data_IF_819862568823
#
_entry.id   IF_819862568823
#
_cell.length_a   1.000
_cell.length_b   1.000
_cell.length_c   1.000
_cell.angle_alpha   90.00
_cell.angle_beta   90.00
_cell.angle_gamma   90.00
#
_symmetry.space_group_name_H-M   'P 1'
#
loop_
_entity.id
_entity.type
_entity.pdbx_description
1 polymer ?
#
# COMPACT_ATOMS: atom_id res chain seq x y z
N UNK A 1 1.41 -11.06 3.14
CA UNK A 1 1.57 -12.39 3.54
C UNK A 1 2.52 -12.67 4.28
N UNK A 2 3.97 -11.91 4.06
CA UNK A 2 5.20 -12.31 4.64
C UNK A 2 5.45 -12.43 6.34
N UNK A 3 4.12 -11.13 7.12
CA UNK A 3 4.60 -10.35 8.48
C UNK A 3 3.67 -11.42 8.85
N UNK A 4 2.88 -11.99 8.35
CA UNK A 4 1.91 -13.00 9.31
C UNK A 4 1.95 -14.34 9.04
N UNK A 5 3.17 -14.83 8.40
CA UNK A 5 3.74 -16.16 8.09
C UNK A 5 4.57 -16.65 8.95
N UNK A 6 4.47 -17.70 10.46
CA UNK A 6 5.36 -17.94 10.91
C UNK A 6 6.42 -18.29 10.54
N UNK A 7 6.85 -19.18 9.42
CA UNK A 7 8.15 -19.27 8.72
C UNK A 7 8.31 -18.24 8.12
N UNK A 8 7.87 -17.04 7.91
CA UNK A 8 8.50 -15.99 7.35
C UNK A 8 9.96 -15.83 8.69
N UNK A 9 10.75 -14.69 7.73
CA UNK A 9 11.87 -14.26 8.61
C UNK A 9 11.59 -12.57 8.85
N UNK A 10 10.51 -12.22 8.70
CA UNK A 10 9.38 -11.04 8.53
C UNK A 10 8.48 -11.22 9.69
N UNK A 11 8.28 -12.47 10.39
CA UNK A 11 6.95 -12.40 10.93
C UNK A 11 7.09 -11.70 11.69
N UNK A 12 6.50 -10.82 12.14
CA UNK A 12 5.84 -9.87 13.21
C UNK A 12 5.78 -10.44 15.07
N UNK A 13 4.93 -11.76 14.70
CA UNK A 13 4.88 -11.36 16.30
C UNK A 13 5.43 -12.75 17.20
N UNK A 14 6.59 -12.57 16.69
CA UNK A 14 7.49 -13.23 17.42
C UNK A 14 8.58 -12.92 18.12
N UNK A 15 8.50 -11.74 18.20
CA UNK A 15 9.45 -10.47 19.50
C UNK A 15 8.72 -9.35 20.67
N UNK A 16 9.13 -9.84 21.75
CA UNK A 16 8.54 -8.42 22.32
C UNK A 16 9.76 -7.57 22.32
N UNK A 17 8.95 -6.52 22.54
CA UNK A 17 9.38 -5.07 21.80
C UNK A 17 9.55 -4.35 23.54
N UNK A 18 11.43 -4.10 24.01
CA UNK A 18 11.13 -3.83 25.42
C UNK A 18 11.12 -2.42 25.43
N UNK A 19 10.58 -1.97 25.84
CA UNK A 19 10.88 -0.21 26.35
C UNK A 19 11.66 -0.20 28.07
N UNK A 20 12.63 0.06 27.97
CA UNK A 20 12.86 0.45 29.52
C UNK A 20 12.63 -0.87 30.30
N UNK A 21 12.10 -1.36 30.99
CA UNK A 21 12.34 -2.01 31.79
C UNK A 21 10.48 -3.20 31.42
N UNK A 22 10.10 -2.19 30.71
CA UNK A 22 8.67 -2.56 30.15
C UNK A 22 8.90 -4.04 28.56
N UNK A 23 8.38 -5.11 28.98
CA UNK A 23 7.99 -6.02 27.74
C UNK A 23 6.69 -5.60 26.98
N UNK A 24 6.64 -5.21 26.15
CA UNK A 24 5.68 -5.12 24.97
C UNK A 24 5.22 -5.95 24.02
N UNK A 25 4.19 -6.89 24.02
CA UNK A 25 3.97 -8.03 22.72
C UNK A 25 2.82 -7.16 21.61
N UNK A 26 3.39 -7.97 20.32
CA UNK A 26 2.66 -7.68 19.19
C UNK A 26 1.81 -8.64 18.85
N UNK A 27 0.51 -8.53 19.21
CA UNK A 27 -0.54 -9.20 18.99
C UNK A 27 -1.02 -9.10 17.60
N UNK A 28 -1.74 -9.88 16.66
CA UNK A 28 -2.55 -9.65 15.85
C UNK A 28 -3.99 -9.50 16.09
N UNK A 29 -4.90 -9.15 15.84
CA UNK A 29 -6.37 -8.99 16.43
C UNK A 29 -7.00 -9.22 15.25
N UNK A 30 -8.51 -10.02 15.55
CA UNK A 30 -9.44 -9.13 14.58
C UNK A 30 -10.28 -8.42 15.17
N UNK A 31 -10.12 -7.63 16.34
CA UNK A 31 -11.16 -6.25 16.95
C UNK A 31 -10.39 -6.29 17.87
N UNK A 32 -10.73 -4.76 18.58
CA UNK A 32 -10.43 -4.57 20.01
C UNK A 32 -10.67 -4.66 20.99
N UNK A 33 -12.08 -5.33 20.98
CA UNK A 33 -12.78 -5.72 22.36
C UNK A 33 -12.15 -6.36 24.03
N UNK A 34 -11.14 -7.66 23.25
CA UNK A 34 -10.76 -8.07 23.53
C UNK A 34 -9.05 -7.96 23.81
N UNK A 35 -8.60 -6.67 23.47
CA UNK A 35 -6.78 -6.76 23.09
C UNK A 35 -6.56 -6.26 24.59
N UNK A 36 -5.50 -6.50 25.02
CA UNK A 36 -4.87 -5.92 26.03
C UNK A 36 -4.47 -4.56 25.90
N UNK A 37 -4.64 -3.56 26.50
CA UNK A 37 -4.21 -2.40 25.97
C UNK A 37 -2.57 -1.90 26.27
N UNK A 38 -2.12 -2.65 27.07
CA UNK A 38 -0.61 -2.65 27.53
C UNK A 38 0.38 -3.11 26.19
N UNK A 39 -0.14 -3.76 25.32
CA UNK A 39 0.25 -4.64 24.06
C UNK A 39 0.50 -3.89 23.03
N UNK A 40 1.05 -3.88 21.58
CA UNK A 40 0.41 -3.60 20.49
C UNK A 40 -0.33 -4.63 19.76
N UNK A 41 -1.63 -3.99 19.20
CA UNK A 41 -2.23 -5.10 18.62
C UNK A 41 -2.78 -4.09 17.37
N UNK A 42 -2.65 -5.38 16.60
CA UNK A 42 -2.34 -4.80 14.78
C UNK A 42 -3.55 -5.34 14.43
N UNK A 43 -4.23 -5.13 13.56
CA UNK A 43 -5.75 -5.39 12.58
C UNK A 43 -4.98 -5.26 11.17
N UNK A 44 -4.90 -5.97 10.36
CA UNK A 44 -4.58 -6.40 9.02
C UNK A 44 -6.26 -6.41 8.31
N UNK A 45 -6.50 -5.22 7.49
CA UNK A 45 -7.54 -5.58 6.81
C UNK A 45 -7.20 -4.88 5.69
N UNK A 46 -8.07 -4.81 4.35
CA UNK A 46 -8.57 -3.97 3.39
C UNK A 46 -9.55 -2.71 3.33
N UNK A 47 -8.91 -1.84 2.44
CA UNK A 47 -10.31 -0.92 2.99
C UNK A 47 -11.56 -1.51 2.77
N UNK A 48 -11.83 -1.82 1.41
CA UNK A 48 -13.34 -2.79 1.35
C UNK A 48 -13.61 -3.40 2.80
N UNK A 49 -13.05 -4.42 3.35
CA UNK A 49 -13.45 -5.25 4.61
C UNK A 49 -13.31 -4.37 5.14
N UNK A 50 -12.96 -3.10 5.49
CA UNK A 50 -13.12 -1.96 6.66
C UNK A 50 -14.40 -1.32 6.88
N UNK A 51 -15.02 -0.83 5.19
CA UNK A 51 -15.53 -0.17 4.72
C UNK A 51 -16.89 -0.93 5.35
N UNK A 52 -17.19 -2.53 5.16
CA UNK A 52 -18.14 -3.34 5.01
C UNK A 52 -18.28 -3.78 6.30
N UNK A 53 -17.51 -3.60 7.32
CA UNK A 53 -17.07 -3.80 8.50
C UNK A 53 -17.69 -2.76 9.56
N UNK A 54 -17.66 -1.84 8.88
CA UNK A 54 -18.01 -0.30 9.46
C UNK A 54 -19.40 0.24 8.87
N UNK A 55 -19.98 -0.44 7.91
CA UNK A 55 -21.66 -0.38 7.43
C UNK A 55 -22.62 -1.27 7.94
N UNK A 56 -22.44 -2.26 7.46
CA UNK A 56 -22.69 -3.83 7.54
C UNK A 56 -21.97 -4.63 8.93
N UNK A 57 -22.91 -3.68 10.35
CA UNK A 57 -22.01 -4.57 11.34
C UNK A 57 -23.13 -6.18 11.64
N UNK A 58 -22.11 -6.98 12.20
CA UNK A 58 -22.34 -8.48 12.41
C UNK A 58 -21.46 -8.81 13.76
N UNK A 59 -22.40 -9.91 14.34
CA UNK A 59 -21.72 -9.98 15.38
C UNK A 59 -20.06 -10.08 15.16
N UNK A 60 -19.63 -9.61 16.46
CA UNK A 60 -18.31 -9.82 16.96
C UNK A 60 -17.19 -8.59 15.42
N UNK A 61 -17.90 -7.81 14.74
CA UNK A 61 -17.28 -7.00 14.06
C UNK A 61 -16.89 -5.33 14.31
N UNK A 62 -15.54 -4.91 14.41
CA UNK A 62 -15.32 -3.81 14.71
C UNK A 62 -16.80 -2.48 14.02
N UNK A 63 -17.08 -1.80 15.02
CA UNK A 63 -17.96 -0.39 14.75
C UNK A 63 -17.09 0.78 15.37
N UNK A 64 -17.52 1.89 15.18
CA UNK A 64 -16.99 3.28 15.04
C UNK A 64 -16.96 3.43 17.19
N UNK A 65 -17.48 2.99 17.89
CA UNK A 65 -17.10 2.81 19.11
C UNK A 65 -16.15 2.62 19.91
N UNK A 66 -15.31 1.12 18.81
CA UNK A 66 -14.20 0.55 19.28
C UNK A 66 -13.24 1.63 18.73
N UNK A 67 -13.37 2.00 17.88
CA UNK A 67 -12.48 3.47 17.93
C UNK A 67 -12.45 4.68 18.71
N UNK A 68 -13.52 5.15 19.38
CA UNK A 68 -13.44 6.57 19.92
C UNK A 68 -12.90 6.45 21.29
N UNK A 69 -12.93 5.16 21.99
CA UNK A 69 -12.06 5.41 23.32
C UNK A 69 -10.58 5.00 23.28
N UNK A 70 -10.22 4.58 21.85
CA UNK A 70 -8.62 4.35 21.80
C UNK A 70 -7.80 4.82 21.25
N UNK A 71 -6.64 5.00 21.01
CA UNK A 71 -5.21 5.44 20.60
C UNK A 71 -4.74 5.23 19.13
N UNK A 72 -5.59 5.18 17.99
CA UNK A 72 -5.39 4.02 16.93
C UNK A 72 -3.98 5.11 15.65
N UNK A 73 -2.88 4.12 15.22
CA UNK A 73 -2.26 4.36 14.35
C UNK A 73 -2.87 3.75 13.14
N UNK A 74 -3.21 4.19 11.72
CA UNK A 74 -3.34 3.98 10.62
C UNK A 74 -2.70 3.83 9.82
N UNK A 75 -1.99 2.57 9.43
CA UNK A 75 -0.69 2.75 8.65
C UNK A 75 -1.64 2.04 6.79
N UNK A 76 -1.60 2.70 5.79
CA UNK A 76 -1.93 2.62 4.55
C UNK A 76 -1.01 2.74 3.57
N UNK A 77 -1.03 1.58 3.20
CA UNK A 77 -0.30 0.81 1.89
C UNK A 77 -0.96 1.68 0.65
N UNK A 78 -0.13 1.99 -0.78
CA UNK A 78 -0.54 2.16 -1.53
C UNK A 78 -1.85 3.61 -1.09
N UNK A 79 -1.45 4.71 0.03
CA UNK A 79 -2.63 5.47 -0.22
C UNK A 79 -2.94 6.26 -1.46
N UNK A 80 -2.73 6.26 -2.49
CA UNK A 80 -3.06 6.53 -3.65
C UNK A 80 -4.72 6.63 -4.27
N UNK A 81 -4.81 5.16 -4.07
CA UNK A 81 -6.03 4.41 -3.94
C UNK A 81 -7.23 5.43 -2.90
N UNK A 82 -6.79 5.56 -1.93
CA UNK A 82 -7.95 6.39 -0.69
C UNK A 82 -8.30 7.72 -1.64
N UNK A 83 -7.25 8.58 -2.42
CA UNK A 83 -7.68 9.84 -2.83
C UNK A 83 -8.58 9.80 -4.19
N UNK A 84 -9.83 9.40 -3.86
CA UNK A 84 -11.03 8.93 -5.05
C UNK A 84 -11.02 10.47 -6.07
N UNK A 85 -11.07 11.31 -5.14
CA UNK A 85 -11.40 13.26 -5.43
C UNK A 85 -10.47 13.39 -6.83
N UNK A 86 -9.49 13.07 -7.01
CA UNK A 86 -8.43 13.05 -7.60
C UNK A 86 -8.00 12.85 -8.93
N UNK A 87 -8.85 11.67 -9.28
CA UNK A 87 -8.71 11.14 -10.70
C UNK A 87 -10.21 11.61 -11.56
N UNK A 88 -9.90 11.91 -12.90
CA UNK A 88 -10.77 12.73 -13.70
C UNK A 88 -11.58 11.15 -14.60
N UNK A 89 -10.78 10.43 -14.41
CA UNK A 89 -11.23 8.77 -15.37
C UNK A 89 -11.91 7.83 -14.74
N UNK A 90 -12.41 7.81 -13.67
CA UNK A 90 -12.89 6.68 -12.84
C UNK A 90 -14.42 6.41 -13.50
N UNK A 91 -15.16 5.56 -13.27
CA UNK A 91 -16.20 4.76 -13.76
C UNK A 91 -17.25 5.84 -12.18
N UNK A 92 -18.51 6.14 -12.57
CA UNK A 92 -19.07 6.97 -11.72
C UNK A 92 -19.29 5.55 -10.38
N UNK A 93 -19.30 4.51 -10.86
CA UNK A 93 -19.04 3.23 -9.45
C UNK A 93 -18.13 3.04 -9.10
N UNK A 94 -17.03 3.21 -9.41
CA UNK A 94 -15.75 3.24 -8.65
C UNK A 94 -15.60 4.00 -8.19
N UNK A 95 -15.72 5.73 -8.72
CA UNK A 95 -15.75 6.79 -7.73
C UNK A 95 -16.77 6.95 -6.45
N UNK A 96 -17.98 6.58 -6.87
CA UNK A 96 -18.64 6.20 -5.68
C UNK A 96 -18.37 5.38 -4.22
N UNK A 97 -17.94 4.41 -4.75
CA UNK A 97 -16.99 3.32 -3.79
C UNK A 97 -15.63 4.09 -3.29
N UNK A 98 -15.06 4.33 -3.86
CA UNK A 98 -13.84 5.34 -3.47
C UNK A 98 -14.11 6.76 -2.50
N UNK A 99 -14.71 7.44 -2.54
CA UNK A 99 -15.14 8.25 -1.85
C UNK A 99 -16.08 7.61 -0.55
N UNK A 100 -16.81 6.51 -0.84
CA UNK A 100 -17.17 6.08 0.50
C UNK A 100 -16.24 5.54 1.65
N UNK A 101 -15.13 4.79 0.75
CA UNK A 101 -13.95 4.28 1.80
C UNK A 101 -13.02 5.12 2.12
N UNK A 102 -12.87 6.63 1.16
CA UNK A 102 -12.28 7.81 2.39
C UNK A 102 -12.99 8.03 3.26
N UNK A 103 -13.99 8.13 3.35
CA UNK A 103 -14.81 8.85 4.09
C UNK A 103 -15.06 7.92 5.48
N UNK A 104 -14.93 6.53 5.09
CA UNK A 104 -15.02 5.74 6.23
C UNK A 104 -13.39 5.83 7.35
N UNK A 105 -12.11 5.66 6.37
CA UNK A 105 -11.01 6.22 6.87
C UNK A 105 -11.00 7.41 7.72
N UNK A 106 -11.39 8.19 7.13
CA UNK A 106 -11.37 9.96 7.54
C UNK A 106 -12.69 9.28 9.07
N UNK A 107 -13.40 9.48 8.56
CA UNK A 107 -14.17 8.56 10.47
C UNK A 107 -13.65 8.04 11.15
N UNK A 108 -13.04 7.41 10.75
CA UNK A 108 -12.30 6.60 12.31
C UNK A 108 -10.86 7.76 12.62
N UNK A 109 -10.38 8.11 11.85
CA UNK A 109 -9.15 8.96 11.64
C UNK A 109 -9.56 10.14 12.99
N UNK A 110 -10.69 10.54 12.36
CA UNK A 110 -11.53 11.64 13.22
C UNK A 110 -12.07 11.43 14.93
N UNK A 111 -12.41 10.19 14.79
CA UNK A 111 -12.91 9.71 16.33
C UNK A 111 -12.25 10.01 16.94
N UNK A 112 -10.87 10.17 17.21
CA UNK A 112 -9.88 10.35 18.53
C UNK A 112 -9.19 11.34 17.84
N UNK A 113 -8.60 12.97 18.81
CA UNK A 113 -7.65 13.96 18.25
C UNK A 113 -6.12 13.52 18.20
N UNK A 114 -5.83 12.39 19.19
CA UNK A 114 -4.63 11.50 19.20
C UNK A 114 -4.36 10.57 18.03
N UNK A 115 -5.45 10.44 17.15
CA UNK A 115 -4.51 8.82 15.99
C UNK A 115 -4.22 9.78 15.27
N UNK A 116 -3.31 9.10 14.91
CA UNK A 116 -1.99 8.87 13.20
C UNK A 116 -2.33 8.57 12.20
N UNK A 117 -2.24 8.77 11.42
CA UNK A 117 -2.65 8.39 10.05
C UNK A 117 -1.08 8.74 9.13
N UNK A 118 -0.50 7.88 9.17
CA UNK A 118 0.59 7.20 8.21
C UNK A 118 0.25 6.86 6.58
N UNK A 119 0.31 7.32 5.49
CA UNK A 119 0.17 7.24 4.21
C UNK A 119 1.66 6.74 3.71
N UNK A 120 1.65 5.78 3.07
CA UNK A 120 2.97 5.06 1.76
C UNK A 120 2.23 4.98 0.53
N UNK A 121 2.70 5.22 -0.51
CA UNK A 121 2.66 5.37 -1.48
C UNK A 121 3.75 5.88 -2.89
N UNK A 122 4.04 5.06 -3.79
CA UNK A 122 4.81 5.25 -4.63
C UNK A 122 4.81 6.50 -5.70
N UNK A 123 3.25 6.79 -5.75
CA UNK A 123 3.11 7.56 -6.68
C UNK A 123 2.19 9.07 -6.00
N UNK A 124 2.68 9.87 -5.87
CA UNK A 124 1.87 11.20 -5.32
C UNK A 124 2.52 12.18 -6.52
N UNK A 125 1.17 12.49 -6.87
CA UNK A 125 0.64 13.25 -8.25
C UNK A 125 1.13 15.32 -7.60
N UNK A 126 1.51 16.13 -7.32
CA UNK A 126 1.56 17.13 -6.35
C UNK A 126 1.12 17.90 -7.43
N UNK A 127 1.06 17.71 -8.86
CA UNK A 127 0.68 18.59 -9.49
C UNK A 127 -0.56 18.86 -9.46
N UNK A 128 -1.60 17.70 -9.49
CA UNK A 128 -2.77 18.69 -8.90
C UNK A 128 -2.86 19.20 -7.58
N UNK A 129 -3.77 19.81 -7.74
CA UNK A 129 -4.34 21.19 -6.76
C UNK A 129 -5.24 20.46 -5.41
N UNK A 130 -5.79 19.60 -5.70
CA UNK A 130 -6.26 19.06 -4.51
C UNK A 130 -5.47 18.02 -4.29
N UNK A 131 -4.72 17.29 -4.53
CA UNK A 131 -3.50 16.18 -3.73
C UNK A 131 -2.40 17.30 -3.11
N UNK A 132 -1.87 18.46 -3.74
CA UNK A 132 -1.37 19.27 -3.17
C UNK A 132 -1.36 19.96 -2.03
N UNK A 133 -2.98 20.24 -1.82
CA UNK A 133 -3.54 21.06 -0.68
C UNK A 133 -3.54 19.99 0.27
N UNK A 134 -4.00 18.68 0.27
CA UNK A 134 -3.75 17.48 1.08
C UNK A 134 -2.72 17.49 1.66
N UNK A 135 -1.26 17.51 1.09
CA UNK A 135 -0.43 16.59 1.44
C UNK A 135 0.79 18.06 1.30
N UNK A 136 1.03 19.00 0.99
CA UNK A 136 1.86 20.19 1.03
C UNK A 136 2.84 20.42 2.44
N UNK A 137 1.92 20.39 3.60
CA UNK A 137 2.63 20.39 4.73
C UNK A 137 3.07 19.17 5.65
N UNK A 138 2.42 17.96 5.25
CA UNK A 138 2.50 16.94 5.68
C UNK A 138 3.09 15.46 4.83
N UNK A 139 4.05 15.76 4.04
CA UNK A 139 4.88 14.78 3.66
C UNK A 139 6.64 15.11 4.43
N UNK A 140 6.59 13.89 5.01
CA UNK A 140 7.44 13.57 5.85
C UNK A 140 9.01 12.97 5.23
N UNK A 141 8.96 12.09 4.37
CA UNK A 141 10.07 11.42 3.27
C UNK A 141 9.14 11.83 1.95
N UNK A 142 10.42 11.96 1.29
CA UNK A 142 10.12 11.70 -0.49
C UNK A 142 11.65 11.05 -0.99
N UNK A 143 11.47 9.77 -1.58
CA UNK A 143 11.99 9.22 -2.22
C UNK A 143 12.08 9.10 -3.86
N UNK A 144 12.24 10.14 -4.68
CA UNK A 144 11.83 10.33 -5.96
C UNK A 144 12.56 9.07 -6.75
N UNK A 145 11.89 8.30 -7.82
CA UNK A 145 12.27 7.36 -9.04
C UNK A 145 13.27 7.50 -9.35
N UNK A 146 13.73 9.17 -9.52
CA UNK A 146 15.09 9.57 -10.22
C UNK A 146 16.45 9.38 -9.32
N UNK A 147 15.62 9.74 -8.13
CA UNK A 147 16.89 8.88 -6.55
C UNK A 147 17.29 7.56 -6.70
N UNK A 148 15.99 6.86 -6.59
CA UNK A 148 15.94 5.44 -6.82
C UNK A 148 17.06 5.01 -7.33
N UNK A 149 17.09 5.32 -8.63
CA UNK A 149 18.16 4.97 -10.07
C UNK A 149 19.22 5.39 -10.05
N UNK A 150 19.49 6.65 -9.24
CA UNK A 150 21.05 7.08 -9.32
C UNK A 150 21.69 6.47 -8.21
N UNK A 151 20.89 5.38 -7.27
CA UNK A 151 21.10 5.05 -6.37
C UNK A 151 21.74 3.57 -6.47
N UNK A 152 20.81 3.56 -7.94
CA UNK A 152 21.58 2.03 -8.66
C UNK A 152 20.41 0.56 -7.98
N UNK A 153 19.20 1.14 -7.17
CA UNK A 153 18.39 -0.10 -7.09
C UNK A 153 17.44 -0.14 -7.97
N UNK A 154 17.50 0.59 -9.35
CA UNK A 154 15.89 0.26 -10.70
C UNK A 154 16.88 -0.23 -11.67
N UNK A 155 16.40 -0.87 -12.23
CA UNK A 155 16.87 -1.37 -13.86
C UNK A 155 16.56 -0.58 -14.72
N UNK A 156 17.44 -0.03 -15.62
CA UNK A 156 17.71 0.74 -16.43
C UNK A 156 16.12 0.66 -17.52
N UNK A 157 15.30 1.40 -17.49
CA UNK A 157 14.33 1.90 -18.89
C UNK A 157 15.01 1.91 -19.82
N UNK A 158 14.72 1.40 -20.81
CA UNK A 158 14.83 1.53 -22.22
C UNK A 158 13.65 2.02 -22.91
N UNK A 159 13.19 2.92 -23.23
CA UNK A 159 11.99 2.76 -24.18
C UNK A 159 12.34 2.56 -26.05
N UNK A 160 12.46 1.59 -26.83
CA UNK A 160 12.03 1.67 -28.05
C UNK A 160 10.51 2.10 -28.64
N UNK A 161 10.88 3.29 -29.36
CA UNK A 161 9.26 3.69 -30.51
C UNK A 161 9.51 3.11 -31.22
N UNK A 162 8.39 2.77 -31.25
CA UNK A 162 8.30 2.02 -33.43
C UNK A 162 7.04 2.13 -33.33
N UNK A 163 6.74 2.88 -35.08
CA UNK A 163 6.02 3.12 -35.55
C UNK A 163 5.11 1.56 -36.00
N UNK A 164 4.50 0.69 -35.39
CA UNK A 164 3.77 -0.37 -35.97
C UNK A 164 2.54 -1.15 -35.16
N UNK A 165 1.66 -1.57 -35.86
CA UNK A 165 0.89 -2.00 -35.18
C UNK A 165 0.48 -2.96 -33.99
N UNK A 166 -0.46 -3.40 -32.96
CA UNK A 166 -0.32 -4.11 -31.93
C UNK A 166 0.50 -5.46 -32.01
N UNK A 167 -0.02 -6.12 -33.01
CA UNK A 167 0.31 -7.27 -33.62
C UNK A 167 2.19 -7.34 -33.47
N UNK A 168 2.21 -6.52 -34.67
CA UNK A 168 4.06 -6.20 -34.55
C UNK A 168 4.64 -5.86 -33.53
N UNK A 169 4.24 -4.97 -32.74
CA UNK A 169 4.70 -4.83 -31.23
C UNK A 169 5.07 -5.99 -30.33
N UNK A 170 3.31 -6.98 -30.35
CA UNK A 170 4.06 -7.53 -29.66
C UNK A 170 4.99 -8.99 -30.16
N UNK A 171 4.73 -9.44 -31.77
CA UNK A 171 6.17 -9.84 -31.94
C UNK A 171 7.48 -9.36 -31.98
N UNK A 172 8.21 -8.06 -31.95
CA UNK A 172 8.87 -7.41 -31.41
C UNK A 172 9.68 -7.41 -30.20
N UNK A 173 8.66 -7.61 -29.13
CA UNK A 173 8.69 -7.67 -27.72
C UNK A 173 9.33 -9.13 -27.55
N UNK A 174 8.68 -10.19 -28.24
CA UNK A 174 8.71 -11.68 -27.92
C UNK A 174 10.45 -11.83 -28.67
N UNK A 175 10.55 -11.17 -30.05
CA UNK A 175 11.98 -11.21 -30.30
C UNK A 175 13.03 -10.95 -29.32
N UNK A 176 12.70 -9.48 -29.25
CA UNK A 176 13.39 -8.73 -28.47
C UNK A 176 13.92 -9.97 -26.79
N UNK A 177 12.68 -10.77 -26.24
CA UNK A 177 12.84 -11.33 -25.18
C UNK A 177 13.77 -12.58 -25.54
N UNK A 178 13.32 -13.08 -26.01
CA UNK A 178 14.58 -14.28 -26.97
C UNK A 178 15.89 -13.78 -27.33
N UNK A 179 16.09 -12.88 -27.82
CA UNK A 179 17.31 -12.29 -27.99
C UNK A 179 18.48 -11.96 -26.77
N UNK A 180 17.44 -11.04 -26.05
CA UNK A 180 18.26 -10.82 -24.61
C UNK A 180 18.42 -12.30 -23.70
N UNK A 181 17.20 -13.65 -24.20
CA UNK A 181 17.59 -14.99 -23.19
C UNK A 181 19.08 -15.58 -24.01
N UNK A 182 19.10 -15.29 -24.97
CA UNK A 182 20.28 -15.82 -25.91
C UNK A 182 21.24 -15.36 -25.35
N UNK A 183 21.20 -13.80 -25.02
CA UNK A 183 23.02 -13.33 -24.30
C UNK A 183 22.85 -14.03 -23.53
N UNK A 184 22.22 -13.59 -22.38
CA UNK A 184 22.12 -14.44 -21.16
C UNK A 184 22.91 -15.74 -21.06
N UNK A 185 22.21 -16.58 -21.46
CA UNK A 185 23.12 -17.95 -21.51
C UNK A 185 24.07 -17.97 -22.16
N UNK A 186 24.57 -17.30 -23.53
CA UNK A 186 26.11 -17.05 -23.70
C UNK A 186 27.01 -16.46 -22.45
N UNK A 187 26.32 -15.41 -22.00
CA UNK A 187 27.12 -15.01 -20.71
C UNK A 187 26.96 -15.86 -19.24
N UNK A 188 26.56 -17.17 -19.51
CA UNK A 188 26.02 -17.74 -18.16
C UNK A 188 25.18 -17.33 -17.53
N UNK A 189 24.34 -16.36 -17.03
CA UNK A 189 23.35 -15.16 -16.43
C UNK A 189 22.43 -16.12 -16.62
N UNK A 190 21.24 -16.41 -15.36
CA UNK A 190 19.90 -17.24 -15.41
C UNK A 190 19.01 -15.82 -15.50
N UNK A 191 18.47 -15.46 -16.10
CA UNK A 191 17.95 -14.36 -16.90
C UNK A 191 16.56 -14.67 -17.59
N UNK A 192 15.46 -14.68 -17.01
CA UNK A 192 14.06 -15.05 -17.27
C UNK A 192 13.26 -14.06 -18.02
N UNK A 193 13.17 -13.21 -19.20
CA UNK A 193 12.67 -12.17 -19.70
C UNK A 193 11.18 -12.51 -19.43
N UNK A 194 10.52 -11.86 -18.92
CA UNK A 194 8.83 -11.53 -18.90
C UNK A 194 8.31 -10.77 -19.79
N UNK A 195 7.31 -10.40 -20.50
CA UNK A 195 6.62 -9.90 -21.40
C UNK A 195 5.14 -9.71 -20.45
N UNK A 196 4.75 -8.53 -20.68
CA UNK A 196 3.30 -8.04 -20.34
C UNK A 196 2.66 -7.31 -21.52
N UNK A 197 1.61 -7.88 -21.48
CA UNK A 197 0.64 -7.07 -22.73
C UNK A 197 -0.53 -6.52 -22.17
#
# INVERSE_FOLDING_TARGET
DNFLNPNSSKYLFNEKIKFGENEVKINEVNNFETSNSQDINILFTTIQGLHSNMNMPRENTLTYEDFRDERIVIISDEAHHINAWTKNNLGKDESIAKTTWEHTVNNIFNSNTENIMLEYTATVDLSNSSIYEKYQNKIIYEYSLKQFRQDGYSKEVKVLQADLGNIDRMLQAMILSQYRRKIAEKNKLHLKPVILF
#
